data_IF_182792052964
#
_entry.id   IF_182792052964
#
_cell.length_a   1.000
_cell.length_b   1.000
_cell.length_c   1.000
_cell.angle_alpha   90.00
_cell.angle_beta   90.00
_cell.angle_gamma   90.00
#
_symmetry.space_group_name_H-M   'P 1'
#
loop_
_entity.id
_entity.type
_entity.pdbx_description
1 polymer ?
#
# COMPACT_ATOMS: atom_id res chain seq x y z
N UNK A 1 2.06 16.08 -6.64
CA UNK A 1 2.99 14.99 -5.99
C UNK A 1 4.16 15.43 -4.97
N UNK A 2 4.65 14.26 -4.26
CA UNK A 2 4.81 14.34 -2.76
C UNK A 2 6.83 14.30 -3.60
N UNK A 3 7.37 15.04 -2.86
CA UNK A 3 8.87 15.05 -3.43
C UNK A 3 9.74 14.85 -1.67
N UNK A 4 10.05 13.83 -1.97
CA UNK A 4 11.20 13.32 -0.92
C UNK A 4 12.32 13.53 -1.38
N UNK A 5 13.25 13.45 0.07
CA UNK A 5 14.52 14.09 0.27
C UNK A 5 15.26 12.63 0.90
N UNK A 6 16.40 12.29 0.35
CA UNK A 6 17.08 11.22 0.72
C UNK A 6 18.61 11.92 1.17
N UNK A 7 19.45 11.68 1.63
CA UNK A 7 20.57 11.84 2.03
C UNK A 7 21.36 10.55 1.81
N UNK A 8 22.10 11.22 1.03
CA UNK A 8 23.67 9.80 0.68
C UNK A 8 24.81 9.99 0.56
N UNK A 9 25.74 9.32 0.63
CA UNK A 9 26.86 9.52 1.10
C UNK A 9 27.52 9.80 -0.65
N UNK A 10 28.74 9.97 -0.54
CA UNK A 10 29.29 10.31 -1.99
C UNK A 10 29.79 9.42 -2.78
N UNK A 11 30.04 7.84 -2.15
CA UNK A 11 30.42 6.84 -2.24
C UNK A 11 28.99 6.38 -3.33
N UNK A 12 27.77 6.42 -2.16
CA UNK A 12 26.54 5.72 -3.01
C UNK A 12 26.36 6.59 -4.20
N UNK A 13 26.32 8.02 -4.10
CA UNK A 13 25.57 8.80 -4.96
C UNK A 13 26.64 8.65 -6.39
N UNK A 14 27.58 7.89 -6.31
CA UNK A 14 28.63 7.69 -7.29
C UNK A 14 28.15 6.39 -8.02
N UNK A 15 28.13 5.35 -7.30
CA UNK A 15 27.36 3.89 -7.27
C UNK A 15 26.18 4.52 -8.04
N UNK A 16 25.37 4.99 -7.58
CA UNK A 16 24.18 5.17 -8.45
C UNK A 16 23.94 6.03 -9.62
N UNK A 17 25.67 7.04 -9.85
CA UNK A 17 25.41 7.21 -11.24
C UNK A 17 25.69 6.33 -11.97
N UNK A 18 27.09 5.70 -12.14
CA UNK A 18 27.52 4.40 -12.51
C UNK A 18 26.20 3.53 -13.24
N UNK A 19 25.29 3.09 -12.01
CA UNK A 19 24.12 1.87 -12.50
C UNK A 19 23.41 2.54 -13.14
N UNK A 20 22.88 3.98 -12.94
CA UNK A 20 22.08 4.67 -14.08
C UNK A 20 22.61 4.78 -15.34
N UNK A 21 23.65 4.99 -15.18
CA UNK A 21 24.50 4.85 -17.06
C UNK A 21 24.33 3.48 -17.66
N UNK A 22 24.78 2.85 -16.97
CA UNK A 22 24.87 1.11 -17.11
C UNK A 22 23.66 0.60 -17.47
N UNK A 23 22.59 0.88 -17.08
CA UNK A 23 21.24 0.83 -16.99
C UNK A 23 20.55 1.57 -18.20
N UNK A 24 20.76 2.71 -18.52
CA UNK A 24 20.59 3.78 -19.50
C UNK A 24 21.05 3.26 -21.08
N UNK A 25 22.57 2.96 -21.20
CA UNK A 25 23.17 2.02 -21.93
C UNK A 25 22.39 0.82 -22.20
N UNK A 26 21.90 -0.15 -21.44
CA UNK A 26 21.21 -1.20 -21.79
C UNK A 26 19.66 -1.52 -22.15
N UNK A 27 19.17 -0.19 -22.10
CA UNK A 27 17.68 0.14 -21.82
C UNK A 27 17.51 1.19 -23.40
N UNK A 28 18.49 2.12 -24.15
CA UNK A 28 18.37 3.00 -24.64
C UNK A 28 17.57 3.69 -24.04
N UNK A 29 17.33 4.22 -23.18
CA UNK A 29 16.58 5.28 -22.83
C UNK A 29 17.42 5.74 -21.58
N UNK A 30 17.26 7.12 -21.45
CA UNK A 30 17.87 7.85 -20.48
C UNK A 30 16.90 7.15 -18.74
N UNK A 31 17.77 6.87 -18.24
CA UNK A 31 17.66 6.68 -16.52
C UNK A 31 18.42 7.25 -15.65
N UNK A 32 17.69 8.27 -15.23
CA UNK A 32 17.59 8.82 -13.88
C UNK A 32 18.63 7.99 -12.48
N UNK A 33 19.27 8.71 -11.26
CA UNK A 33 19.56 8.00 -10.24
C UNK A 33 18.20 7.92 -9.37
N UNK A 34 16.86 9.09 -9.53
CA UNK A 34 16.31 9.01 -8.84
C UNK A 34 15.29 7.61 -9.45
N UNK A 35 15.47 7.59 -10.74
CA UNK A 35 14.42 6.20 -11.16
C UNK A 35 15.26 4.85 -11.11
N UNK A 36 16.21 4.77 -10.42
CA UNK A 36 17.36 3.80 -10.08
C UNK A 36 16.63 3.38 -8.31
N UNK A 37 16.30 4.57 -7.48
CA UNK A 37 15.80 4.56 -6.10
C UNK A 37 14.39 4.14 -6.18
N UNK A 38 13.80 4.68 -6.96
CA UNK A 38 12.40 4.26 -7.28
C UNK A 38 12.38 2.73 -7.54
N UNK A 39 13.21 2.49 -8.54
CA UNK A 39 12.73 1.09 -8.90
C UNK A 39 12.97 -0.19 -7.63
N UNK A 40 13.90 0.36 -7.02
CA UNK A 40 14.42 -0.57 -5.67
C UNK A 40 13.54 -0.42 -4.97
N UNK A 41 12.86 0.86 -3.98
CA UNK A 41 12.31 1.20 -2.94
C UNK A 41 11.06 0.10 -3.99
N UNK A 42 10.68 0.52 -4.81
CA UNK A 42 9.27 -0.36 -5.69
C UNK A 42 9.77 -1.92 -5.80
N UNK A 43 10.21 -2.34 -5.89
CA UNK A 43 11.11 -3.70 -5.49
C UNK A 43 10.78 -4.00 -4.15
N UNK A 44 11.71 -3.67 -3.60
CA UNK A 44 11.78 -3.93 -1.86
C UNK A 44 10.05 -3.82 -1.41
N UNK A 45 9.12 -2.74 -1.61
CA UNK A 45 7.82 -3.06 -1.32
C UNK A 45 7.10 -3.91 -1.92
N UNK A 46 7.22 -4.80 -3.01
CA UNK A 46 6.44 -5.73 -3.78
C UNK A 46 7.12 -6.83 -3.02
N UNK A 47 8.43 -6.69 -2.72
CA UNK A 47 8.81 -8.56 -2.31
C UNK A 47 8.54 -8.50 -0.57
N UNK A 48 8.87 -7.41 -0.31
CA UNK A 48 8.63 -7.34 1.49
C UNK A 48 6.90 -6.74 1.47
N UNK A 49 5.72 -7.86 1.52
CA UNK A 49 4.47 -7.75 1.16
C UNK A 49 3.91 -7.23 2.79
N UNK A 50 4.80 -6.50 3.39
CA UNK A 50 4.96 -6.06 4.65
C UNK A 50 4.47 -4.45 4.71
N UNK A 51 4.08 -3.84 3.42
CA UNK A 51 3.17 -2.67 3.87
C UNK A 51 1.77 -3.33 3.89
N UNK A 52 0.85 -2.94 4.72
CA UNK A 52 -0.64 -3.83 5.14
C UNK A 52 -1.44 -3.01 4.01
N UNK A 53 -1.56 -1.95 3.19
CA UNK A 53 -2.26 -0.98 2.09
C UNK A 53 -3.73 -2.14 1.96
N UNK A 54 -3.36 -3.58 1.56
CA UNK A 54 -4.14 -4.37 1.61
C UNK A 54 -4.66 -5.18 2.93
N UNK A 55 -3.90 -5.05 3.76
CA UNK A 55 -4.41 -5.90 5.10
C UNK A 55 -5.41 -4.44 6.09
N UNK A 56 -5.89 -3.77 5.58
CA UNK A 56 -6.87 -2.76 6.61
C UNK A 56 -7.98 -3.72 5.83
N UNK A 57 -8.64 -3.95 4.70
CA UNK A 57 -9.86 -4.91 4.22
C UNK A 57 -9.57 -5.85 4.49
N UNK A 58 -8.16 -6.41 4.41
CA UNK A 58 -8.39 -7.85 5.16
C UNK A 58 -8.29 -8.55 6.50
N UNK A 59 -7.72 -7.19 7.52
CA UNK A 59 -7.91 -7.25 8.45
C UNK A 59 -9.09 -7.23 9.20
N UNK A 60 -9.57 -6.29 8.31
CA UNK A 60 -11.52 -5.83 8.92
C UNK A 60 -12.05 -7.29 8.23
N UNK A 61 -11.60 -7.87 7.22
CA UNK A 61 -12.44 -8.70 6.81
C UNK A 61 -12.40 -9.99 7.60
N UNK A 62 -11.39 -10.06 8.27
CA UNK A 62 -10.62 -11.57 9.24
C UNK A 62 -11.75 -10.99 10.78
N UNK A 63 -11.99 -10.15 11.17
CA UNK A 63 -12.63 -9.29 12.31
C UNK A 63 -14.25 -10.25 12.34
N UNK A 64 -14.43 -11.31 13.15
CA UNK A 64 -16.08 -12.14 13.26
C UNK A 64 -16.82 -10.84 13.74
N UNK A 65 -16.47 -9.59 14.57
CA UNK A 65 -16.98 -9.25 14.55
C UNK A 65 -17.58 -8.17 13.67
N UNK A 66 -16.83 -7.98 12.98
CA UNK A 66 -17.16 -6.67 11.33
C UNK A 66 -17.94 -7.68 10.60
N UNK A 67 -17.52 -9.04 10.30
CA UNK A 67 -18.01 -10.20 9.34
C UNK A 67 -20.08 -10.69 9.71
N UNK A 68 -19.79 -10.48 11.04
CA UNK A 68 -21.60 -10.42 11.68
C UNK A 68 -22.23 -9.07 11.35
N UNK A 69 -21.51 -7.89 11.38
CA UNK A 69 -22.47 -7.09 10.96
C UNK A 69 -22.63 -6.82 9.75
N UNK A 70 -21.98 -7.26 8.42
CA UNK A 70 -21.94 -6.57 7.36
C UNK A 70 -23.42 -7.85 6.74
N UNK A 71 -22.85 -9.29 7.24
CA UNK A 71 -23.87 -10.19 7.02
C UNK A 71 -25.29 -9.90 7.68
N UNK A 72 -25.34 -9.25 8.82
CA UNK A 72 -26.96 -8.86 9.48
C UNK A 72 -27.14 -7.38 8.79
N UNK A 73 -25.94 -6.36 8.17
CA UNK A 73 -26.48 -5.48 7.32
C UNK A 73 -26.99 -5.88 5.58
N UNK A 74 -26.47 -6.70 5.34
CA UNK A 74 -26.99 -7.42 4.00
C UNK A 74 -28.61 -7.73 4.16
N UNK A 75 -28.47 -8.69 5.44
CA UNK A 75 -29.98 -9.39 5.26
C UNK A 75 -31.09 -8.56 5.56
N UNK A 76 -30.72 -7.17 6.27
CA UNK A 76 -31.61 -6.14 6.35
C UNK A 76 -31.75 -5.06 5.03
N UNK A 77 -30.71 -5.09 4.43
CA UNK A 77 -31.09 -4.56 2.92
C UNK A 77 -31.84 -5.28 2.09
N UNK A 78 -31.51 -6.84 1.79
CA UNK A 78 -32.54 -7.35 1.61
C UNK A 78 -34.02 -7.63 1.50
N UNK A 79 -34.07 -7.09 3.01
CA UNK A 79 -35.61 -7.11 3.73
C UNK A 79 -36.15 -5.96 3.05
N UNK A 80 -35.38 -4.61 2.75
CA UNK A 80 -35.70 -3.16 2.25
C UNK A 80 -35.58 -2.57 3.39
N UNK A 81 -34.86 -2.84 5.14
CA UNK A 81 -34.81 -1.94 6.02
C UNK A 81 -33.37 -1.45 5.85
N UNK A 82 -33.20 0.00 5.86
CA UNK A 82 -32.28 0.36 6.14
C UNK A 82 -31.63 1.06 7.12
N UNK A 83 -30.63 0.91 8.11
CA UNK A 83 -30.45 1.44 9.08
C UNK A 83 -29.40 2.03 9.06
N UNK A 84 -28.77 3.10 10.19
CA UNK A 84 -27.49 3.39 10.29
C UNK A 84 -26.91 3.35 10.47
N UNK A 85 -25.48 2.48 10.64
CA UNK A 85 -24.29 2.28 10.83
C UNK A 85 -24.03 2.62 11.96
N UNK A 86 -24.17 3.49 12.77
CA UNK A 86 -23.87 4.08 13.98
C UNK A 86 -24.36 2.85 15.18
N UNK A 87 -26.18 2.82 15.24
CA UNK A 87 -26.48 1.79 15.72
C UNK A 87 -25.98 0.32 15.74
N UNK A 88 -25.28 -0.09 14.72
CA UNK A 88 -24.46 -1.72 14.69
C UNK A 88 -23.40 -1.35 15.53
N UNK A 89 -22.58 -0.43 15.88
CA UNK A 89 -21.05 -0.67 16.71
C UNK A 89 -21.56 -0.29 17.96
N UNK A 90 -22.40 0.43 18.00
CA UNK A 90 -23.23 0.16 19.55
C UNK A 90 -23.65 -1.27 20.14
N UNK A 91 -23.84 -2.03 19.51
CA UNK A 91 -24.06 -3.49 19.56
C UNK A 91 -23.14 -4.78 19.64
N UNK A 92 -21.55 -4.14 19.70
CA UNK A 92 -20.90 -4.70 19.27
C UNK A 92 -19.86 -5.03 20.82
N UNK A 93 -19.62 -5.85 21.23
CA UNK A 93 -18.84 -6.37 22.23
C UNK A 93 -17.44 -5.50 22.60
N UNK A 94 -17.07 -4.83 23.90
CA UNK A 94 -15.36 -4.31 23.54
C UNK A 94 -14.52 -5.59 23.02
#
# INVERSE_FOLDING_TARGET
MIRTEIYLTEEQKQSLITLAHAESIKTKKRVSMADIIRNAINSYLKTRNDFPLLNEAALLGQSAALKRIVNKSLKQIKAGKTRPVREFLDELPD
#
